data_IF_163316327997
#
_entry.id   IF_163316327997
#
_cell.length_a   1.000
_cell.length_b   1.000
_cell.length_c   1.000
_cell.angle_alpha   90.00
_cell.angle_beta   90.00
_cell.angle_gamma   90.00
#
_symmetry.space_group_name_H-M   'P 1'
#
loop_
_entity.id
_entity.type
_entity.pdbx_description
1 polymer ?
#
# COMPACT_ATOMS: atom_id res chain seq x y z
N UNK A 1 -6.09 19.45 6.15
CA UNK A 1 -6.43 18.47 5.06
C UNK A 1 -6.06 16.85 5.85
N UNK A 2 -7.54 16.42 6.23
CA UNK A 2 -7.19 14.77 6.43
C UNK A 2 -8.02 13.86 5.33
N UNK A 3 -7.73 12.57 5.65
CA UNK A 3 -8.42 11.92 4.91
C UNK A 3 -8.47 10.52 5.45
N UNK A 4 -9.62 10.09 5.21
CA UNK A 4 -10.04 8.69 6.33
C UNK A 4 -9.37 7.69 4.56
N UNK A 5 -9.24 6.18 5.13
CA UNK A 5 -9.05 5.39 4.43
C UNK A 5 -9.90 3.84 4.67
N UNK A 6 -10.05 3.21 4.17
CA UNK A 6 -10.01 1.76 4.49
C UNK A 6 -9.64 0.62 2.98
N UNK A 7 -8.92 -0.09 4.05
CA UNK A 7 -8.64 -1.05 2.98
C UNK A 7 -9.42 -2.42 3.04
N UNK A 8 -9.89 -3.33 2.16
CA UNK A 8 -10.81 -4.59 2.30
C UNK A 8 -10.15 -5.45 1.18
N UNK A 9 -9.50 -6.37 1.63
CA UNK A 9 -8.99 -7.77 1.18
C UNK A 9 -9.86 -9.13 1.14
N UNK A 10 -10.04 -9.99 -0.14
CA UNK A 10 -10.60 -10.63 -0.47
C UNK A 10 -10.71 -12.13 0.17
N UNK A 11 -9.63 -12.37 1.68
CA UNK A 11 -9.18 -13.42 2.40
C UNK A 11 -7.95 -13.89 2.00
N UNK A 12 -6.94 -12.81 2.33
CA UNK A 12 -6.08 -12.81 2.54
C UNK A 12 -4.88 -13.22 3.65
N UNK A 13 -3.78 -14.44 3.45
CA UNK A 13 -3.32 -15.25 4.66
C UNK A 13 -1.88 -14.43 4.51
N UNK A 14 -1.13 -14.85 6.01
CA UNK A 14 0.37 -14.13 6.16
C UNK A 14 0.51 -12.56 5.27
N UNK A 15 -0.32 -12.40 6.18
CA UNK A 15 -0.09 -10.81 5.23
C UNK A 15 1.27 -10.04 6.28
N UNK A 16 1.83 -9.64 5.18
CA UNK A 16 3.71 -9.09 5.30
C UNK A 16 3.07 -7.37 5.75
N UNK A 17 2.98 -6.55 4.66
CA UNK A 17 2.39 -5.33 4.80
C UNK A 17 1.91 -4.76 3.84
N UNK A 18 1.33 -3.62 3.74
CA UNK A 18 0.40 -3.07 2.95
C UNK A 18 0.77 -1.49 3.03
N UNK A 19 1.01 -1.17 1.23
CA UNK A 19 1.33 0.23 1.45
C UNK A 19 1.05 0.71 -0.03
N UNK A 20 0.87 2.51 0.13
CA UNK A 20 0.56 2.97 -1.14
C UNK A 20 1.52 3.46 -1.79
N UNK A 21 1.58 3.28 -3.49
CA UNK A 21 2.52 4.01 -4.37
C UNK A 21 1.86 5.13 -4.99
N UNK A 22 2.73 5.67 -5.27
CA UNK A 22 2.40 6.98 -6.34
C UNK A 22 3.08 7.10 -7.53
N UNK A 23 2.43 6.81 -8.32
CA UNK A 23 3.21 7.08 -10.06
C UNK A 23 3.00 8.01 -10.21
N UNK A 24 3.98 8.75 -11.29
CA UNK A 24 4.35 9.93 -12.12
C UNK A 24 2.97 10.03 -12.90
N UNK A 25 2.07 9.15 -13.71
CA UNK A 25 1.29 9.30 -14.18
C UNK A 25 -0.20 8.31 -13.77
N UNK A 26 -1.58 8.09 -14.39
CA UNK A 26 -2.29 7.27 -14.04
C UNK A 26 -1.65 6.16 -14.48
N UNK A 27 -2.41 5.00 -13.62
CA UNK A 27 -0.91 3.46 -13.43
C UNK A 27 -2.80 2.69 -13.65
N UNK A 28 -2.37 1.83 -14.32
CA UNK A 28 -3.20 0.36 -14.29
C UNK A 28 -2.63 -0.42 -13.42
N UNK A 29 -3.40 -1.12 -12.84
CA UNK A 29 -3.77 -1.94 -11.71
C UNK A 29 -2.58 -2.95 -11.47
N UNK A 30 -2.29 -3.36 -12.78
CA UNK A 30 -1.10 -4.55 -12.77
C UNK A 30 0.31 -4.15 -12.89
N UNK A 31 0.08 -2.89 -12.01
CA UNK A 31 2.26 -2.61 -12.02
C UNK A 31 2.14 -1.79 -11.22
N UNK A 32 2.47 -1.70 -9.73
CA UNK A 32 2.55 -0.78 -8.58
C UNK A 32 3.89 -0.31 -9.59
N UNK A 33 3.53 1.34 -9.58
CA UNK A 33 4.57 1.89 -9.82
C UNK A 33 4.75 2.99 -9.12
N UNK A 34 6.25 3.61 -9.10
CA UNK A 34 6.27 4.78 -8.02
C UNK A 34 6.84 4.18 -6.47
N UNK A 35 7.38 5.88 -5.70
CA UNK A 35 7.54 5.66 -4.52
C UNK A 35 6.71 5.21 -3.70
N UNK A 36 6.97 4.90 -2.28
CA UNK A 36 5.71 4.35 -1.28
C UNK A 36 5.63 5.86 -0.64
N UNK A 37 4.24 5.98 -0.34
CA UNK A 37 3.79 7.18 0.47
C UNK A 37 3.36 6.97 1.60
N UNK A 38 2.35 5.83 1.77
CA UNK A 38 1.93 5.62 3.20
C UNK A 38 1.54 4.20 3.00
N UNK A 39 2.13 3.73 4.59
CA UNK A 39 1.86 2.23 5.04
C UNK A 39 0.30 2.17 6.00
N UNK A 40 -0.56 1.41 5.50
CA UNK A 40 -1.96 0.92 5.73
C UNK A 40 -1.61 0.21 7.14
N UNK A 41 -0.67 -1.10 6.57
CA UNK A 41 -0.30 -1.95 8.01
C UNK A 41 1.51 -2.60 7.84
N UNK A 42 2.19 -2.89 8.79
CA UNK A 42 2.87 -3.30 8.77
C UNK A 42 4.18 -2.43 9.15
N UNK A 43 4.09 -1.12 8.50
CA UNK A 43 5.29 -0.03 8.53
C UNK A 43 6.11 -0.29 7.86
N UNK A 44 7.38 0.58 7.33
CA UNK A 44 8.47 -0.04 7.00
C UNK A 44 9.33 -1.59 7.13
N UNK A 45 10.08 -1.93 6.47
CA UNK A 45 10.39 -3.21 6.94
C UNK A 45 11.34 -3.16 7.84
N UNK A 46 11.63 -4.37 8.75
CA UNK A 46 11.06 -5.47 9.24
C UNK A 46 9.00 -5.45 9.67
N UNK A 47 8.53 -5.79 8.72
CA UNK A 47 6.95 -5.84 9.01
C UNK A 47 6.60 -6.64 10.25
N UNK A 48 5.29 -6.68 10.57
CA UNK A 48 4.95 -7.80 11.44
C UNK A 48 4.39 -8.51 10.68
N UNK A 49 4.74 -9.74 10.38
CA UNK A 49 4.18 -10.97 10.23
C UNK A 49 2.94 -11.37 10.77
N UNK A 50 1.68 -11.20 10.08
CA UNK A 50 0.36 -11.59 10.48
C UNK A 50 0.39 -13.32 9.77
N UNK A 51 0.25 -13.80 10.62
CA UNK A 51 0.00 -15.19 10.12
C UNK A 51 -1.48 -15.46 9.72
N UNK A 52 -2.40 -14.82 10.85
CA UNK A 52 -3.99 -15.16 10.26
C UNK A 52 -4.59 -14.86 9.14
N UNK A 53 -5.56 -15.31 9.22
CA UNK A 53 -6.36 -14.93 7.58
C UNK A 53 -7.16 -13.95 7.84
N UNK A 54 -7.25 -13.07 6.95
CA UNK A 54 -7.86 -11.58 7.15
C UNK A 54 -8.89 -11.94 5.52
N UNK A 55 -9.88 -11.30 5.80
CA UNK A 55 -11.55 -11.16 5.00
C UNK A 55 -11.96 -10.31 5.41
N UNK A 56 -12.61 -9.48 4.68
CA UNK A 56 -13.07 -7.88 4.65
C UNK A 56 -11.29 -6.65 5.45
N UNK A 57 -12.21 -5.99 6.29
CA UNK A 57 -11.15 -4.83 6.42
C UNK A 57 -9.92 -5.20 6.84
N UNK A 58 -9.06 -4.60 6.31
CA UNK A 58 -7.19 -4.89 6.40
C UNK A 58 -7.17 -3.63 7.73
N UNK A 59 -7.25 -2.63 7.15
CA UNK A 59 -6.86 -1.43 7.78
C UNK A 59 -7.80 -0.38 7.30
N UNK A 60 -7.95 0.41 8.42
CA UNK A 60 -8.98 1.86 8.47
C UNK A 60 -8.50 2.45 9.79
N UNK A 61 -8.66 4.34 9.31
CA UNK A 61 -8.06 5.18 9.84
C UNK A 61 -8.08 6.64 9.44
N UNK A 62 -7.47 7.62 9.72
CA UNK A 62 -7.22 8.82 9.13
C UNK A 62 -5.75 8.85 8.73
N UNK A 63 -5.28 9.77 8.16
CA UNK A 63 -3.74 10.32 7.68
C UNK A 63 -4.65 12.07 7.86
N UNK A 64 -4.28 11.89 8.99
CA UNK A 64 -4.02 13.76 9.53
C UNK A 64 -3.16 14.44 9.09
N UNK A 65 -1.82 14.46 9.21
CA UNK A 65 -0.73 15.50 9.09
C UNK A 65 0.17 14.92 7.87
N UNK A 66 0.89 15.85 7.45
CA UNK A 66 1.82 15.79 6.46
C UNK A 66 2.93 14.81 6.98
N UNK A 67 3.29 14.78 8.36
CA UNK A 67 4.17 13.88 9.09
C UNK A 67 3.88 12.19 8.61
N UNK A 68 2.41 11.78 8.23
CA UNK A 68 2.28 10.93 7.82
C UNK A 68 1.90 9.79 6.83
N UNK A 69 2.88 11.19 6.23
CA UNK A 69 3.13 10.71 4.58
C UNK A 69 4.34 10.78 3.87
N UNK A 70 5.01 9.92 3.45
CA UNK A 70 6.24 9.40 3.00
C UNK A 70 6.30 10.64 1.53
N UNK A 71 7.74 11.40 1.59
CA UNK A 71 8.03 11.97 0.46
C UNK A 71 8.40 11.01 -0.14
N UNK A 72 7.00 10.45 -1.41
CA UNK A 72 7.53 9.64 -3.02
C UNK A 72 8.00 10.57 -4.13
N UNK A 73 8.26 11.55 -4.16
CA UNK A 73 8.68 12.47 -4.81
C UNK A 73 10.27 13.23 -4.73
N UNK A 74 11.48 12.45 -5.16
CA UNK A 74 13.12 12.81 -5.21
C UNK A 74 13.02 14.07 -5.55
N UNK A 75 12.30 14.66 -6.51
CA UNK A 75 12.44 15.94 -7.47
C UNK A 75 12.03 17.20 -6.50
N UNK A 76 11.35 16.62 -4.89
CA UNK A 76 10.49 17.75 -4.43
C UNK A 76 9.56 18.68 -4.98
N UNK A 77 8.26 18.14 -5.68
CA UNK A 77 7.42 19.06 -6.26
C UNK A 77 6.64 19.41 -5.18
N UNK A 78 5.78 20.48 -4.83
CA UNK A 78 5.61 21.06 -3.65
C UNK A 78 4.60 20.60 -2.67
N UNK A 79 4.05 19.32 -2.92
CA UNK A 79 2.77 18.56 -2.28
C UNK A 79 3.36 17.08 -2.09
N UNK A 80 4.59 16.70 -2.66
CA UNK A 80 5.27 15.46 -2.34
C UNK A 80 5.14 15.18 -0.73
N UNK A 81 5.34 14.05 -0.04
CA UNK A 81 4.92 13.88 1.34
C UNK A 81 3.59 14.83 1.96
N UNK A 82 2.80 15.47 1.57
CA UNK A 82 1.75 16.37 1.92
C UNK A 82 0.39 15.18 2.20
N UNK A 83 -0.11 15.29 2.72
CA UNK A 83 -1.87 15.08 2.98
C UNK A 83 -2.65 15.15 1.43
N UNK A 84 -2.79 16.88 1.04
CA UNK A 84 -3.45 17.40 0.09
C UNK A 84 -2.81 16.46 -1.53
N UNK A 85 -1.18 16.21 -1.47
CA UNK A 85 -0.81 15.90 -2.57
C UNK A 85 -1.40 14.63 -2.81
N UNK A 86 -1.46 13.53 -1.43
CA UNK A 86 -1.74 12.20 -1.67
C UNK A 86 -3.19 12.16 -2.17
N UNK A 87 -4.35 12.91 -1.69
CA UNK A 87 -5.69 13.10 -1.85
C UNK A 87 -5.46 13.18 -3.53
N UNK A 88 -4.85 14.23 -4.08
CA UNK A 88 -4.47 14.85 -5.67
C UNK A 88 -4.27 13.67 -6.38
N UNK A 89 -3.13 12.58 -5.72
CA UNK A 89 -2.47 11.69 -7.01
C UNK A 89 -3.60 10.91 -6.90
N UNK A 90 -4.40 10.05 -5.58
CA UNK A 90 -5.57 9.44 -5.49
C UNK A 90 -6.58 10.03 -6.91
N UNK A 91 -7.06 11.31 -6.81
CA UNK A 91 -7.83 11.54 -7.80
C UNK A 91 -7.72 11.58 -8.94
N UNK A 92 -6.12 11.78 -9.52
CA UNK A 92 -5.47 11.52 -10.46
C UNK A 92 -5.53 10.07 -11.34
N UNK A 93 -5.42 9.19 -10.03
CA UNK A 93 -5.65 7.63 -10.99
C UNK A 93 -3.98 7.09 -10.80
N UNK A 94 -3.00 8.10 -10.13
CA UNK A 94 -1.84 7.74 -9.88
C UNK A 94 -1.34 6.69 -8.74
N UNK A 95 -2.20 6.63 -7.82
CA UNK A 95 -2.45 6.22 -6.66
C UNK A 95 -2.81 4.92 -6.29
N UNK A 96 -1.65 3.60 -5.86
CA UNK A 96 -2.47 2.17 -6.05
C UNK A 96 -2.02 1.79 -4.94
N UNK A 97 -2.75 0.97 -4.02
CA UNK A 97 -2.25 0.16 -3.15
C UNK A 97 -1.59 -1.65 -3.34
N UNK A 98 -0.33 -2.28 -2.51
CA UNK A 98 -0.28 -2.92 -2.82
C UNK A 98 -0.03 -4.07 -1.20
N UNK A 99 -0.73 -4.48 -1.38
CA UNK A 99 -0.41 -5.74 -0.08
C UNK A 99 0.60 -7.24 -0.48
N UNK A 100 1.25 -7.15 0.52
CA UNK A 100 2.71 -8.29 0.59
C UNK A 100 2.04 -9.23 1.82
N UNK A 101 2.43 -10.68 1.08
CA UNK A 101 2.31 -11.79 2.16
C UNK A 101 3.91 -12.42 1.94
N UNK A 102 3.87 -13.49 2.96
CA UNK A 102 5.10 -14.32 2.99
C UNK A 102 4.54 -15.21 4.68
N UNK A 103 4.92 -16.93 3.60
CA UNK A 103 4.73 -17.92 4.24
C UNK A 103 5.56 -18.29 4.95
N UNK A 104 7.06 -17.35 4.89
CA UNK A 104 8.05 -17.83 5.37
C UNK A 104 8.80 -19.00 4.65
N UNK A 105 8.17 -19.82 3.95
CA UNK A 105 8.77 -20.94 3.11
C UNK A 105 9.80 -20.24 2.75
N UNK A 106 11.09 -20.60 2.36
CA UNK A 106 12.38 -20.36 1.20
C UNK A 106 12.20 -20.96 0.02
N UNK A 107 11.55 -21.39 -0.40
CA UNK A 107 11.63 -22.11 -1.53
C UNK A 107 10.18 -21.29 -2.33
N UNK A 108 9.70 -20.33 -2.08
CA UNK A 108 8.96 -19.45 -2.45
C UNK A 108 9.24 -18.48 -3.54
N UNK A 109 7.86 -18.14 -4.34
CA UNK A 109 6.41 -18.16 -4.24
C UNK A 109 6.05 -19.03 -5.25
N UNK A 110 5.25 -20.21 -4.20
CA UNK A 110 4.78 -21.43 -4.35
C UNK A 110 3.41 -21.19 -5.36
N UNK A 111 3.09 -19.93 -5.65
CA UNK A 111 1.64 -19.48 -6.05
C UNK A 111 0.66 -19.79 -5.26
N UNK A 112 0.83 -20.18 -4.03
CA UNK A 112 -0.10 -20.71 -3.04
C UNK A 112 -0.87 -18.71 -2.27
N UNK A 113 -2.04 -18.81 -2.76
CA UNK A 113 -2.34 -17.71 -1.63
C UNK A 113 -1.92 -17.68 -0.22
N UNK A 114 -1.11 -16.08 -0.11
CA UNK A 114 -0.17 -15.77 1.66
C UNK A 114 0.69 -15.79 1.27
N UNK A 115 1.68 -15.83 0.02
CA UNK A 115 3.04 -16.87 -0.71
C UNK A 115 3.34 -15.56 -1.46
N UNK A 116 3.23 -14.27 -1.51
CA UNK A 116 3.90 -13.06 -2.59
C UNK A 116 4.27 -11.77 -2.21
N UNK A 117 5.66 -12.10 -1.70
CA UNK A 117 6.86 -10.94 -1.18
C UNK A 117 7.03 -9.99 -2.39
N UNK A 118 6.50 -10.31 -3.36
CA UNK A 118 6.17 -9.30 -4.68
C UNK A 118 5.07 -8.38 -4.74
N UNK A 119 4.10 -8.65 -3.57
CA UNK A 119 2.52 -8.51 -3.56
C UNK A 119 1.81 -9.19 -4.37
N UNK A 120 0.87 -9.59 -3.51
CA UNK A 120 -0.24 -10.46 -3.65
C UNK A 120 -1.65 -10.20 -4.69
N UNK A 121 -1.86 -8.74 -3.49
CA UNK A 121 -3.14 -7.76 -4.16
C UNK A 121 -2.95 -6.89 -4.65
N UNK A 122 -3.45 -6.33 -5.32
CA UNK A 122 -3.57 -4.58 -5.67
C UNK A 122 -4.39 -3.77 -6.35
N UNK A 123 -4.71 -2.66 -5.74
CA UNK A 123 -5.77 -2.29 -5.86
C UNK A 123 -5.54 -0.59 -6.37
N UNK A 124 -6.03 0.18 -7.48
CA UNK A 124 -6.37 1.04 -7.30
C UNK A 124 -6.78 2.20 -5.88
N UNK A 125 -6.63 2.96 -5.62
CA UNK A 125 -7.08 4.20 -4.56
C UNK A 125 -8.33 4.77 -5.11
N UNK A 126 -9.63 5.28 -4.71
CA UNK A 126 -10.56 6.18 -5.11
C UNK A 126 -11.21 7.34 -4.42
#
# INVERSE_FOLDING_TARGET
TAANYRVNVPGIANLLIAHTHIAPAPVEVTEPAGPIAYWFSGGPPPGANLTERVNGTLADGFIITDGDVDDWDPMNTPDSGTVAGLIRAIKEGRASVVVHTDDLDPNTPTGVAGDSRAGELRGTLQ
#
